data_IF_980813439164
#
_entry.id   IF_980813439164
#
_cell.length_a   1.000
_cell.length_b   1.000
_cell.length_c   1.000
_cell.angle_alpha   90.00
_cell.angle_beta   90.00
_cell.angle_gamma   90.00
#
_symmetry.space_group_name_H-M   'P 1'
#
loop_
_entity.id
_entity.type
_entity.pdbx_description
1 polymer ?
#
# COMPACT_ATOMS: atom_id res chain seq x y z
N UNK A 1 2.14 9.44 5.16
CA UNK A 1 3.04 8.12 4.38
C UNK A 1 3.26 6.97 5.64
N UNK A 2 2.85 6.30 5.70
CA UNK A 2 3.94 5.25 7.03
C UNK A 2 4.71 3.77 6.34
N UNK A 3 5.84 4.01 6.35
CA UNK A 3 6.81 3.23 6.30
C UNK A 3 7.24 2.22 7.47
N UNK A 4 7.00 0.59 7.24
CA UNK A 4 7.95 -0.08 8.64
C UNK A 4 8.93 -0.80 7.62
N UNK A 5 9.75 -1.35 8.68
CA UNK A 5 10.22 -2.59 8.38
C UNK A 5 9.62 -4.00 8.88
N UNK A 6 9.15 -5.17 7.67
CA UNK A 6 8.59 -6.27 8.05
C UNK A 6 7.16 -6.07 8.07
N UNK A 7 6.91 -7.19 8.46
CA UNK A 7 5.59 -7.36 8.73
C UNK A 7 4.63 -5.58 9.34
N UNK A 8 3.40 -5.51 9.05
CA UNK A 8 2.88 -4.52 9.18
C UNK A 8 1.67 -4.76 10.52
N UNK A 9 1.54 -4.41 11.68
CA UNK A 9 0.76 -4.50 12.75
C UNK A 9 -0.51 -3.45 12.25
N UNK A 10 -1.11 -4.33 11.53
CA UNK A 10 -2.62 -4.04 10.99
C UNK A 10 -3.17 -3.44 12.04
N UNK A 11 -3.75 -3.87 13.09
CA UNK A 11 -4.54 -3.73 14.20
C UNK A 11 -4.41 -1.92 14.36
N UNK A 12 -3.50 -1.94 14.95
CA UNK A 12 -2.54 -0.84 15.68
C UNK A 12 -2.32 0.56 13.99
N UNK A 13 -2.38 0.25 13.10
CA UNK A 13 -2.44 1.06 12.31
C UNK A 13 -3.72 1.68 11.70
N UNK A 14 -4.77 0.43 11.55
CA UNK A 14 -6.12 0.83 11.44
C UNK A 14 -6.79 1.32 12.70
N UNK A 15 -6.76 1.29 13.81
CA UNK A 15 -6.69 1.74 14.79
C UNK A 15 -6.78 3.36 14.97
N UNK A 16 -5.24 3.79 14.83
CA UNK A 16 -4.78 4.89 14.89
C UNK A 16 -5.67 5.67 13.75
N UNK A 17 -5.84 5.21 12.49
CA UNK A 17 -6.39 6.04 11.38
C UNK A 17 -8.04 6.02 11.71
N UNK A 18 -8.52 5.10 12.05
CA UNK A 18 -9.91 5.23 13.11
C UNK A 18 -10.28 6.98 14.07
N UNK A 19 -9.36 6.36 14.78
CA UNK A 19 -9.39 7.27 15.77
C UNK A 19 -8.88 8.81 15.14
N UNK A 20 -8.30 9.14 14.29
CA UNK A 20 -7.76 9.95 13.73
C UNK A 20 -8.87 10.77 13.06
N UNK A 21 -9.54 10.11 12.38
CA UNK A 21 -10.49 10.66 11.27
C UNK A 21 -12.46 10.84 11.83
N UNK A 22 -12.27 9.57 13.22
CA UNK A 22 -13.70 9.65 13.44
C UNK A 22 -14.75 10.72 13.67
N UNK A 23 -14.03 12.17 14.62
CA UNK A 23 -14.41 13.32 14.41
C UNK A 23 -14.47 14.31 13.62
N UNK A 24 -14.16 13.78 11.86
CA UNK A 24 -13.88 14.68 10.56
C UNK A 24 -15.13 14.88 10.27
N UNK A 25 -16.12 14.25 10.59
CA UNK A 25 -17.43 14.42 10.12
C UNK A 25 -17.36 13.34 8.77
N UNK A 26 -16.47 12.56 8.82
CA UNK A 26 -16.97 11.73 7.60
C UNK A 26 -17.70 10.16 8.08
N UNK A 27 -18.40 10.00 7.07
CA UNK A 27 -19.57 9.20 7.30
C UNK A 27 -18.93 7.48 7.04
N UNK A 28 -17.57 7.81 6.35
CA UNK A 28 -17.37 6.19 5.37
C UNK A 28 -15.31 6.08 6.24
N UNK A 29 -14.84 5.02 6.24
CA UNK A 29 -13.50 4.82 6.28
C UNK A 29 -13.87 3.65 5.71
N UNK A 30 -12.50 3.21 4.13
CA UNK A 30 -12.37 2.05 3.93
C UNK A 30 -11.09 1.64 4.12
N UNK A 31 -10.54 0.69 4.51
CA UNK A 31 -9.58 0.18 4.29
C UNK A 31 -8.94 -1.46 3.58
N UNK A 32 -8.19 -1.71 2.93
CA UNK A 32 -7.54 -2.18 1.99
C UNK A 32 -6.37 -2.92 2.56
N UNK A 33 -6.12 -4.42 3.48
CA UNK A 33 -5.50 -5.09 3.50
C UNK A 33 -4.66 -6.31 2.79
N UNK A 34 -3.51 -5.40 2.49
CA UNK A 34 -2.77 -6.80 1.43
C UNK A 34 -2.01 -7.70 2.16
N UNK A 35 -2.23 -9.27 2.34
CA UNK A 35 -1.12 -10.20 2.83
C UNK A 35 -0.79 -11.22 2.09
N UNK A 36 0.35 -11.24 2.56
CA UNK A 36 1.83 -12.07 2.10
C UNK A 36 0.60 -13.52 1.77
N UNK A 37 0.83 -13.92 0.36
CA UNK A 37 0.36 -15.55 0.19
C UNK A 37 1.59 -16.26 0.41
N UNK A 38 0.96 -17.64 0.66
CA UNK A 38 2.20 -18.92 0.51
C UNK A 38 1.73 -19.07 -1.53
N UNK A 39 2.75 -19.18 -2.25
CA UNK A 39 2.95 -19.28 -3.44
C UNK A 39 4.26 -19.53 -3.83
N UNK A 40 4.40 -20.56 -4.90
CA UNK A 40 5.87 -21.35 -5.41
C UNK A 40 6.90 -21.57 -4.35
N UNK A 41 6.21 -21.87 -3.15
CA UNK A 41 7.15 -22.33 -2.04
C UNK A 41 8.09 -21.22 -1.44
N UNK A 42 7.67 -19.66 -1.50
CA UNK A 42 8.56 -18.93 -0.70
C UNK A 42 7.90 -18.58 0.71
N UNK A 43 8.89 -18.43 1.11
CA UNK A 43 8.53 -17.95 3.00
C UNK A 43 8.01 -16.72 2.95
N UNK A 44 8.67 -16.11 2.23
CA UNK A 44 8.19 -14.40 2.40
C UNK A 44 8.73 -13.60 1.08
N UNK A 45 7.80 -12.37 1.11
CA UNK A 45 8.18 -11.28 0.04
C UNK A 45 9.30 -10.31 0.86
N UNK A 46 9.71 -9.73 -0.23
CA UNK A 46 10.69 -8.79 0.22
C UNK A 46 10.32 -7.51 -0.62
N UNK A 47 10.37 -6.28 0.29
CA UNK A 47 10.32 -4.96 -0.69
C UNK A 47 11.30 -3.87 -0.82
N UNK A 48 11.50 -3.54 -1.73
CA UNK A 48 12.36 -2.27 -1.91
C UNK A 48 11.14 -1.12 -2.43
N UNK A 49 11.55 -0.03 -1.84
CA UNK A 49 11.06 1.03 -1.76
C UNK A 49 11.83 2.30 -2.21
N UNK A 50 11.33 3.36 -3.49
CA UNK A 50 12.00 4.57 -3.87
C UNK A 50 11.01 5.22 -3.04
N UNK A 51 11.18 5.92 -2.06
CA UNK A 51 10.56 6.70 -1.18
C UNK A 51 10.50 8.05 -1.55
N UNK A 52 11.17 8.84 -2.71
CA UNK A 52 10.55 10.10 -3.40
C UNK A 52 10.10 10.13 -4.23
N UNK A 53 10.02 9.28 -5.18
CA UNK A 53 8.99 8.99 -6.11
C UNK A 53 7.54 8.53 -5.53
N UNK A 54 7.66 7.96 -4.94
CA UNK A 54 6.78 7.14 -3.81
C UNK A 54 5.38 8.08 -3.27
N UNK A 55 6.29 9.12 -2.46
CA UNK A 55 5.82 10.13 -1.80
C UNK A 55 5.03 11.49 -2.91
N UNK A 56 6.22 11.52 -4.35
CA UNK A 56 5.31 12.32 -5.04
C UNK A 56 4.14 11.39 -6.01
N UNK A 57 3.92 10.26 -5.69
CA UNK A 57 2.80 9.61 -6.38
C UNK A 57 1.74 9.27 -5.27
N UNK A 58 2.41 9.73 -3.80
CA UNK A 58 0.93 9.47 -3.17
C UNK A 58 0.38 11.01 -2.72
N UNK A 59 1.35 12.01 -2.68
CA UNK A 59 0.91 13.53 -2.51
C UNK A 59 -0.09 13.94 -3.86
N UNK A 60 0.27 13.28 -5.29
CA UNK A 60 -1.03 13.67 -6.06
C UNK A 60 -2.65 12.79 -5.76
N UNK A 61 -1.87 12.01 -5.27
CA UNK A 61 -3.45 11.60 -4.66
C UNK A 61 -4.07 12.00 -3.42
N UNK A 62 -3.15 12.41 -2.36
CA UNK A 62 -3.90 13.27 -1.60
C UNK A 62 -4.61 14.08 -2.55
N UNK A 63 -4.04 15.46 -3.34
CA UNK A 63 -4.55 16.23 -3.85
C UNK A 63 -5.90 15.89 -4.40
N UNK A 64 -5.53 14.88 -5.34
CA UNK A 64 -6.91 13.93 -6.32
C UNK A 64 -8.18 14.35 -5.10
N UNK A 65 -7.47 13.29 -4.10
CA UNK A 65 -8.87 13.15 -2.99
C UNK A 65 -8.98 14.15 -2.38
N UNK A 66 -8.68 14.99 -1.90
CA UNK A 66 -8.82 16.54 -1.52
C UNK A 66 -10.07 17.06 -1.95
N UNK A 67 -10.24 17.00 -3.86
CA UNK A 67 -11.27 17.47 -4.02
C UNK A 67 -13.01 16.96 -3.91
N UNK A 68 -12.22 16.03 -3.44
CA UNK A 68 -13.69 15.37 -2.64
C UNK A 68 -14.22 15.42 -1.33
N UNK A 69 -13.16 15.96 -0.85
CA UNK A 69 -13.44 16.50 0.48
C UNK A 69 -13.16 14.69 1.57
N UNK A 70 -12.10 14.18 0.74
CA UNK A 70 -11.70 12.77 1.38
C UNK A 70 -9.86 12.78 1.96
N UNK A 71 -9.47 11.63 1.83
CA UNK A 71 -8.58 11.58 2.41
C UNK A 71 -7.86 10.06 2.25
N UNK A 72 -6.61 10.12 1.67
CA UNK A 72 -6.08 8.74 1.15
C UNK A 72 -5.07 8.17 2.54
N UNK A 73 -4.85 7.37 2.93
CA UNK A 73 -4.63 7.19 4.15
C UNK A 73 -3.50 5.52 3.59
N UNK A 74 -1.82 5.75 3.58
CA UNK A 74 -1.37 4.65 3.04
C UNK A 74 -0.24 4.45 4.03
N UNK A 75 0.16 2.66 4.38
CA UNK A 75 1.30 1.94 5.08
C UNK A 75 1.83 1.08 4.52
N UNK A 76 3.14 0.85 4.37
CA UNK A 76 3.78 -0.56 3.69
C UNK A 76 4.86 -0.94 3.96
N UNK A 77 5.04 -2.06 4.32
CA UNK A 77 6.21 -2.72 4.48
C UNK A 77 7.31 -2.40 3.35
N UNK A 78 8.42 -2.49 3.99
CA UNK A 78 10.47 -2.60 3.51
C UNK A 78 10.69 -3.59 4.02
N UNK A 79 11.78 -4.41 3.05
CA UNK A 79 12.29 -5.60 3.55
C UNK A 79 11.58 -6.95 3.39
N UNK A 80 11.84 -7.93 4.53
CA UNK A 80 10.75 -9.08 4.31
C UNK A 80 9.98 -9.32 5.03
N UNK A 81 8.75 -10.06 4.71
CA UNK A 81 7.37 -9.98 4.80
C UNK A 81 7.14 -11.53 5.09
N UNK A 82 7.15 -12.21 5.84
CA UNK A 82 6.81 -13.48 6.22
C UNK A 82 5.13 -13.60 5.42
N UNK A 83 4.92 -14.96 4.83
CA UNK A 83 3.67 -15.23 4.38
C UNK A 83 3.28 -15.11 5.57
N UNK A 84 1.16 -14.93 5.41
CA UNK A 84 0.57 -14.87 6.47
C UNK A 84 0.54 -13.57 7.53
N UNK A 85 1.69 -13.10 6.53
CA UNK A 85 1.72 -11.21 7.54
C UNK A 85 1.26 -10.36 6.13
N UNK A 86 0.82 -9.18 7.01
CA UNK A 86 0.73 -8.06 6.17
C UNK A 86 1.45 -7.01 5.85
N UNK A 87 1.61 -6.38 4.23
CA UNK A 87 2.69 -6.18 3.86
C UNK A 87 2.27 -4.46 3.51
N UNK A 88 0.81 -4.35 3.48
CA UNK A 88 0.07 -3.19 2.98
C UNK A 88 -1.24 -2.98 3.48
N UNK A 89 -1.49 -1.66 3.67
CA UNK A 89 -2.86 -1.49 4.22
C UNK A 89 -3.00 0.04 3.44
N UNK A 90 -4.08 0.47 2.79
CA UNK A 90 -4.47 1.77 2.26
C UNK A 90 -6.06 1.83 3.00
N UNK A 91 -6.20 3.20 3.06
CA UNK A 91 -7.28 3.75 3.94
C UNK A 91 -8.04 4.83 2.61
N UNK A 92 -9.49 4.78 2.87
CA UNK A 92 -9.87 5.88 2.24
C UNK A 92 -10.68 6.62 3.45
N UNK A 93 -11.15 8.00 3.62
CA UNK A 93 -11.77 8.20 4.77
C UNK A 93 -12.62 9.49 3.46
N UNK A 94 -13.63 9.37 3.74
CA UNK A 94 -14.77 10.26 2.61
C UNK A 94 -16.38 10.87 3.88
N UNK A 95 -16.89 11.21 3.14
CA UNK A 95 -17.77 12.19 3.79
C UNK A 95 -18.92 11.41 3.40
N UNK A 96 -19.05 10.58 1.96
CA UNK A 96 -20.08 9.54 1.80
C UNK A 96 -19.21 8.43 1.38
N UNK A 97 -19.99 7.36 1.86
CA UNK A 97 -19.78 6.30 1.41
C UNK A 97 -19.22 5.89 -0.40
N UNK A 98 -19.66 6.23 -1.06
CA UNK A 98 -19.96 5.86 -2.88
C UNK A 98 -18.39 6.67 -2.97
N UNK A 99 -17.86 7.83 -2.83
CA UNK A 99 -16.56 8.14 -2.94
C UNK A 99 -15.47 7.23 -2.31
N UNK A 100 -15.81 7.26 -0.87
CA UNK A 100 -14.61 5.87 -0.58
C UNK A 100 -14.64 4.33 -0.76
N UNK A 101 -15.81 4.35 -1.12
CA UNK A 101 -15.74 2.94 -1.62
C UNK A 101 -14.80 2.78 -3.60
N UNK A 102 -15.38 4.00 -4.25
CA UNK A 102 -14.58 4.07 -5.65
C UNK A 102 -13.27 4.41 -5.77
N UNK A 103 -12.73 5.34 -4.68
CA UNK A 103 -11.44 6.20 -4.35
C UNK A 103 -10.58 4.92 -4.53
N UNK A 104 -10.80 3.73 -3.16
CA UNK A 104 -10.71 2.77 -2.75
C UNK A 104 -9.92 1.68 -3.82
N UNK A 105 -10.92 1.34 -4.75
CA UNK A 105 -10.61 0.50 -5.43
C UNK A 105 -9.58 1.46 -6.62
N UNK A 106 -10.47 2.15 -7.14
CA UNK A 106 -8.82 3.02 -7.82
C UNK A 106 -7.51 3.32 -7.29
N UNK A 107 -7.77 3.53 -5.92
CA UNK A 107 -6.40 3.59 -5.40
C UNK A 107 -5.25 2.56 -5.28
N UNK A 108 -6.10 1.16 -4.85
CA UNK A 108 -5.64 -0.13 -4.99
C UNK A 108 -4.71 0.02 -6.41
N UNK A 109 -5.96 -0.02 -7.65
CA UNK A 109 -5.42 -0.36 -8.95
C UNK A 109 -4.11 0.56 -9.10
N UNK A 110 -4.31 1.47 -8.87
CA UNK A 110 -2.93 2.73 -9.33
C UNK A 110 -1.59 1.96 -8.60
N UNK A 111 -1.76 1.88 -7.39
CA UNK A 111 -0.76 1.22 -6.21
C UNK A 111 -0.02 0.28 -7.17
N UNK A 112 -0.96 -1.27 -7.51
CA UNK A 112 -0.24 -1.89 -8.24
C UNK A 112 0.30 -1.50 -9.42
N UNK A 113 0.12 -0.81 -10.29
CA UNK A 113 0.68 -0.39 -11.67
C UNK A 113 1.33 0.42 -11.30
N UNK A 114 1.45 1.36 -10.94
CA UNK A 114 2.31 2.49 -10.66
C UNK A 114 3.12 2.82 -9.61
N UNK A 115 3.22 2.25 -8.46
CA UNK A 115 3.65 2.46 -6.96
C UNK A 115 5.46 2.15 -7.42
N UNK A 116 5.74 2.86 -6.66
CA UNK A 116 7.37 2.45 -7.09
C UNK A 116 7.68 1.39 -6.05
N UNK A 117 7.60 0.46 -6.01
CA UNK A 117 7.88 -0.51 -4.74
C UNK A 117 7.82 -1.91 -5.93
N UNK A 118 9.26 -2.16 -5.50
CA UNK A 118 9.83 -3.37 -6.13
C UNK A 118 9.63 -5.01 -4.96
N UNK A 119 8.57 -6.14 -5.93
CA UNK A 119 9.06 -7.05 -4.83
C UNK A 119 9.61 -8.19 -5.31
N UNK A 120 10.32 -8.83 -4.75
CA UNK A 120 11.03 -9.94 -4.48
C UNK A 120 10.20 -11.41 -3.64
N UNK A 121 10.42 -12.37 -3.97
CA UNK A 121 10.40 -13.71 -3.83
C UNK A 121 11.49 -13.65 -2.92
N UNK A 122 11.15 -14.58 -1.58
CA UNK A 122 12.07 -15.27 -0.79
C UNK A 122 11.62 -16.92 -0.36
N UNK A 123 12.91 -17.75 -1.03
CA UNK A 123 13.33 -18.59 -1.43
C UNK A 123 14.26 -19.10 -0.50
N UNK A 124 14.73 -19.99 0.20
CA UNK A 124 15.69 -20.81 0.78
C UNK A 124 16.67 -19.39 1.36
N UNK A 125 16.05 -18.26 1.81
CA UNK A 125 17.00 -17.11 2.27
C UNK A 125 17.49 -16.19 1.09
N UNK A 126 17.14 -16.69 -0.02
CA UNK A 126 17.24 -15.80 -1.33
C UNK A 126 16.51 -14.73 -1.81
N UNK A 127 16.84 -13.73 -2.06
CA UNK A 127 15.75 -12.73 -2.68
C UNK A 127 15.76 -12.69 -4.32
N UNK A 128 14.54 -13.39 -4.96
CA UNK A 128 14.68 -13.59 -6.87
C UNK A 128 13.48 -12.42 -6.97
N UNK A 129 13.72 -11.71 -7.65
CA UNK A 129 13.28 -10.75 -8.62
C UNK A 129 11.78 -11.07 -9.23
N UNK A 130 10.61 -10.45 -8.06
CA UNK A 130 9.09 -11.44 -9.37
C UNK A 130 8.59 -10.69 -10.20
N UNK A 131 9.25 -10.36 -11.29
CA UNK A 131 9.41 -9.74 -12.43
C UNK A 131 7.91 -10.24 -13.15
N UNK A 132 7.54 -11.52 -13.38
CA UNK A 132 6.59 -12.01 -14.38
C UNK A 132 4.64 -11.20 -12.75
N UNK A 133 4.99 -11.07 -12.02
CA UNK A 133 3.99 -10.69 -10.98
C UNK A 133 4.42 -8.99 -10.62
N UNK A 134 5.06 -8.29 -11.00
CA UNK A 134 5.35 -6.75 -10.75
C UNK A 134 5.28 -6.33 -12.14
N UNK A 135 4.72 -5.20 -12.04
CA UNK A 135 4.58 -4.20 -12.93
C UNK A 135 5.79 -3.52 -13.43
N UNK A 136 5.85 -2.81 -14.91
CA UNK A 136 6.73 -2.28 -15.19
C UNK A 136 7.28 -0.49 -14.68
N UNK A 137 7.46 0.49 -14.00
CA UNK A 137 7.16 1.70 -13.87
C UNK A 137 8.00 2.84 -14.87
N UNK A 138 7.22 3.25 -15.18
CA UNK A 138 8.03 4.38 -16.39
C UNK A 138 8.59 5.33 -15.71
N UNK A 139 10.10 5.69 -15.78
CA UNK A 139 10.88 6.71 -14.71
C UNK A 139 11.57 5.67 -14.11
N UNK A 140 10.87 4.85 -13.04
CA UNK A 140 11.77 3.99 -12.02
C UNK A 140 13.18 3.60 -12.06
N UNK A 141 12.96 3.24 -13.67
CA UNK A 141 14.50 3.35 -14.07
C UNK A 141 15.55 1.93 -13.58
N UNK A 142 15.48 1.60 -12.78
CA UNK A 142 16.20 0.27 -12.22
C UNK A 142 16.24 -1.16 -12.36
N UNK A 143 14.41 -1.39 -12.26
CA UNK A 143 14.08 -2.89 -12.41
C UNK A 143 13.30 -2.78 -13.18
N UNK A 144 12.60 -2.21 -14.15
CA UNK A 144 12.00 -2.33 -15.07
C UNK A 144 12.61 -3.14 -16.35
#
# INVERSE_FOLDING_TARGET
>A
MQIYNGSLDVQSITNEWYDKFKDKNCGALITFVGIVREEGGISALSFDIYEPILKKWLDAWQERAKKENAYVLFAHSKGDVPVHTSSYVAGVVSPQRKVALRLINEFVEDFKANAPIWKYDVINDERIYAKERSQAINGAGLLA
#
